data_IF_228494533128
#
_entry.id   IF_228494533128
#
_cell.length_a   1.000
_cell.length_b   1.000
_cell.length_c   1.000
_cell.angle_alpha   90.00
_cell.angle_beta   90.00
_cell.angle_gamma   90.00
#
_symmetry.space_group_name_H-M   'P 1'
#
loop_
_entity.id
_entity.type
_entity.pdbx_description
1 polymer ?
#
# COMPACT_ATOMS: atom_id res chain seq x y z
N UNK A 1 46.03 -17.28 -22.74
CA UNK A 1 44.25 -17.69 -23.15
C UNK A 1 43.82 -18.96 -22.83
N UNK A 2 42.76 -18.39 -21.88
CA UNK A 2 41.29 -18.85 -21.98
C UNK A 2 40.35 -18.35 -21.68
N UNK A 3 39.04 -17.14 -21.95
CA UNK A 3 37.98 -16.90 -21.82
C UNK A 3 37.19 -17.92 -21.30
N UNK A 4 36.85 -17.68 -20.66
CA UNK A 4 35.83 -18.86 -19.88
C UNK A 4 34.62 -17.87 -18.73
N UNK A 5 33.90 -16.93 -20.00
CA UNK A 5 33.07 -16.56 -19.86
C UNK A 5 32.20 -16.66 -19.47
N UNK A 6 31.47 -17.91 -18.89
CA UNK A 6 30.32 -18.52 -19.29
C UNK A 6 29.30 -17.28 -17.90
N UNK A 7 28.97 -16.72 -18.54
CA UNK A 7 27.16 -16.02 -17.93
C UNK A 7 26.47 -17.29 -18.34
N UNK A 8 25.90 -17.38 -17.12
CA UNK A 8 24.96 -18.16 -16.49
C UNK A 8 23.82 -17.03 -16.34
N UNK A 9 23.17 -17.34 -17.92
CA UNK A 9 21.97 -16.57 -18.33
C UNK A 9 20.82 -17.35 -17.59
N UNK A 10 20.57 -17.12 -16.43
CA UNK A 10 19.40 -17.36 -15.10
C UNK A 10 18.30 -17.12 -15.72
N UNK A 11 17.54 -18.11 -16.74
CA UNK A 11 16.57 -18.03 -17.26
C UNK A 11 15.36 -17.99 -16.30
N UNK A 12 15.15 -17.32 -15.62
CA UNK A 12 13.98 -17.01 -14.48
C UNK A 12 12.87 -17.15 -15.75
N UNK A 13 12.15 -18.63 -14.86
CA UNK A 13 11.00 -19.21 -15.32
C UNK A 13 10.12 -17.91 -16.06
N UNK A 14 9.80 -17.45 -17.42
CA UNK A 14 8.91 -16.27 -17.44
C UNK A 14 7.87 -16.32 -16.92
N UNK A 15 7.22 -15.37 -16.27
CA UNK A 15 5.85 -16.05 -15.68
C UNK A 15 4.79 -15.84 -16.68
N UNK A 16 3.87 -16.46 -16.69
CA UNK A 16 2.70 -16.69 -18.23
C UNK A 16 2.38 -14.99 -18.12
N UNK A 17 1.87 -14.84 -18.83
CA UNK A 17 1.26 -13.11 -19.44
C UNK A 17 0.17 -13.04 -18.80
N UNK A 18 -0.75 -14.20 -18.53
CA UNK A 18 -1.78 -13.78 -17.80
C UNK A 18 -1.29 -14.01 -16.27
N UNK A 19 -0.92 -14.21 -15.67
CA UNK A 19 -0.70 -14.15 -14.36
C UNK A 19 0.28 -12.86 -13.92
N UNK A 20 1.08 -12.82 -14.98
CA UNK A 20 1.38 -10.85 -15.17
C UNK A 20 0.45 -9.71 -14.70
N UNK A 21 -0.56 -9.82 -15.46
CA UNK A 21 -1.68 -8.88 -15.90
C UNK A 21 -2.98 -9.12 -15.05
N UNK A 22 -2.85 -10.26 -14.38
CA UNK A 22 -3.79 -10.43 -13.21
C UNK A 22 -2.93 -9.90 -12.35
N UNK A 23 -0.91 -9.96 -11.68
CA UNK A 23 -0.94 -9.50 -10.73
C UNK A 23 -1.01 -7.95 -10.81
N UNK A 24 -0.99 -7.09 -11.79
CA UNK A 24 -0.87 -6.11 -12.31
C UNK A 24 -2.34 -5.72 -11.96
N UNK A 25 -3.31 -6.46 -12.59
CA UNK A 25 -4.41 -5.71 -12.48
C UNK A 25 -5.27 -5.67 -10.79
N UNK A 26 -4.70 -6.28 -10.24
CA UNK A 26 -5.32 -6.96 -9.06
C UNK A 26 -4.54 -6.19 -8.03
N UNK A 27 -3.33 -5.47 -8.29
CA UNK A 27 -2.15 -4.75 -7.40
C UNK A 27 -2.89 -3.26 -7.65
N UNK A 28 -3.30 -3.16 -8.59
CA UNK A 28 -3.78 -1.80 -9.38
C UNK A 28 -5.00 -1.52 -8.97
N UNK A 29 -6.45 -2.23 -8.44
CA UNK A 29 -7.32 -1.89 -7.90
C UNK A 29 -7.44 -2.12 -6.51
N UNK A 30 -6.08 -2.88 -5.81
CA UNK A 30 -6.04 -2.73 -4.63
C UNK A 30 -5.57 -1.66 -3.61
N UNK A 31 -4.41 -1.19 -4.89
CA UNK A 31 -3.88 0.43 -4.31
C UNK A 31 -4.83 1.30 -4.61
N UNK A 32 -5.64 1.41 -5.17
CA UNK A 32 -6.91 2.31 -5.93
C UNK A 32 -7.65 2.31 -4.61
N UNK A 33 -8.01 1.24 -4.03
CA UNK A 33 -9.53 1.11 -3.02
C UNK A 33 -8.33 1.61 -1.47
N UNK A 34 -6.48 1.22 -1.51
CA UNK A 34 -5.97 1.70 0.07
C UNK A 34 -5.95 3.30 -0.41
N UNK A 35 -5.56 4.07 -1.63
CA UNK A 35 -5.19 5.46 -1.77
C UNK A 35 -6.83 6.19 -1.87
N UNK A 36 -8.15 5.77 -1.87
CA UNK A 36 -9.26 5.88 -1.93
C UNK A 36 -9.71 5.99 0.10
N UNK A 37 -9.37 5.07 0.78
CA UNK A 37 -9.00 4.88 2.13
C UNK A 37 -8.24 6.30 2.70
N UNK A 38 -7.11 6.09 2.43
CA UNK A 38 -6.58 6.89 2.76
C UNK A 38 -6.38 8.46 2.86
N UNK A 39 -7.32 9.00 2.15
CA UNK A 39 -7.70 10.24 1.73
C UNK A 39 -9.26 10.08 2.45
N UNK A 40 -9.34 9.53 3.38
CA UNK A 40 -10.92 9.47 3.64
C UNK A 40 -11.40 11.19 4.66
N UNK A 41 -10.29 10.98 5.31
CA UNK A 41 -10.16 12.67 6.18
C UNK A 41 -10.44 13.86 5.42
N UNK A 42 -10.30 13.95 3.81
CA UNK A 42 -10.33 14.62 3.33
C UNK A 42 -11.92 15.56 3.17
N UNK A 43 -12.48 14.34 3.46
CA UNK A 43 -14.17 14.63 3.25
C UNK A 43 -14.88 14.55 4.40
N UNK A 44 -14.94 13.53 5.40
CA UNK A 44 -15.26 13.20 6.46
C UNK A 44 -14.88 13.83 7.93
N UNK A 45 -13.43 14.84 7.81
CA UNK A 45 -12.70 14.92 8.68
C UNK A 45 -13.28 16.26 9.28
N UNK A 46 -14.18 17.15 8.08
CA UNK A 46 -14.90 18.22 8.10
C UNK A 46 -15.96 18.23 8.96
N UNK A 47 -16.50 17.06 9.21
CA UNK A 47 -18.10 16.40 10.18
C UNK A 47 -17.47 15.89 11.33
N UNK A 48 -16.40 15.06 11.66
CA UNK A 48 -15.76 15.37 12.40
C UNK A 48 -15.36 16.32 13.85
N UNK A 49 -14.54 17.02 12.96
CA UNK A 49 -14.27 18.46 13.45
C UNK A 49 -15.60 19.26 13.73
N UNK A 50 -16.43 19.53 13.46
CA UNK A 50 -17.75 19.73 13.63
C UNK A 50 -18.76 19.16 15.19
N UNK A 51 -18.41 17.73 14.93
CA UNK A 51 -19.04 16.89 16.16
C UNK A 51 -18.28 17.43 17.29
N UNK A 52 -16.83 16.97 17.31
CA UNK A 52 -16.23 17.13 18.10
C UNK A 52 -15.92 18.66 18.90
N UNK A 53 -16.32 19.34 17.86
CA UNK A 53 -15.54 20.77 18.03
C UNK A 53 -14.35 21.12 18.18
N UNK A 54 -13.56 20.50 17.43
CA UNK A 54 -11.79 20.99 17.39
C UNK A 54 -11.62 21.77 17.07
N UNK A 55 -10.79 22.35 17.74
CA UNK A 55 -9.71 23.43 16.99
C UNK A 55 -8.80 23.08 16.34
N UNK A 56 -8.39 24.35 15.39
CA UNK A 56 -7.25 23.93 13.93
C UNK A 56 -6.78 22.96 14.28
N UNK A 57 -5.66 22.86 15.11
CA UNK A 57 -4.56 22.42 15.43
C UNK A 57 -5.02 20.92 15.75
N UNK A 58 -6.22 20.49 16.49
CA UNK A 58 -6.30 19.36 16.46
C UNK A 58 -7.11 18.64 15.27
N UNK A 59 -8.00 19.30 14.54
CA UNK A 59 -7.93 18.80 13.07
C UNK A 59 -7.16 18.62 12.47
N UNK A 60 -6.11 19.60 12.28
CA UNK A 60 -4.72 19.73 11.54
C UNK A 60 -4.11 17.82 12.01
N UNK A 61 -3.87 18.07 13.36
CA UNK A 61 -3.22 16.74 13.91
C UNK A 61 -3.60 15.53 13.05
N UNK A 62 -4.90 15.43 13.76
CA UNK A 62 -6.19 14.51 13.04
C UNK A 62 -5.66 14.36 11.66
N UNK A 63 -5.73 15.24 10.97
CA UNK A 63 -5.96 14.72 8.78
C UNK A 63 -4.26 14.52 8.76
N UNK A 64 -3.19 15.27 9.62
CA UNK A 64 -1.98 14.70 9.56
C UNK A 64 -1.41 13.42 9.50
N UNK A 65 -2.28 12.67 10.52
CA UNK A 65 -1.99 11.10 11.20
C UNK A 65 -1.65 10.16 10.49
N UNK A 66 -2.59 9.76 9.71
CA UNK A 66 -2.74 8.89 8.45
C UNK A 66 -1.45 9.00 7.32
N UNK A 67 -1.17 10.52 7.22
CA UNK A 67 0.29 10.50 6.36
C UNK A 67 1.18 10.27 7.09
N UNK A 68 1.78 10.59 8.36
CA UNK A 68 2.66 10.49 8.92
C UNK A 68 2.88 8.40 9.20
N UNK A 69 1.67 8.19 9.72
CA UNK A 69 1.86 7.00 10.34
C UNK A 69 2.39 5.92 8.43
N UNK A 70 1.69 6.37 7.76
CA UNK A 70 1.69 5.75 6.14
C UNK A 70 3.01 6.09 5.63
N UNK A 71 4.05 7.00 6.21
CA UNK A 71 5.43 7.02 5.86
C UNK A 71 6.57 6.53 6.56
N UNK A 72 5.86 6.17 8.12
CA UNK A 72 6.97 5.81 9.11
C UNK A 72 6.50 3.94 8.44
N UNK A 73 5.26 3.20 8.38
CA UNK A 73 5.20 1.87 7.95
C UNK A 73 5.72 1.76 6.46
N UNK A 74 5.86 2.45 5.75
CA UNK A 74 6.60 2.04 4.21
C UNK A 74 7.75 1.43 4.61
N UNK A 75 8.70 1.75 5.86
CA UNK A 75 10.02 1.20 5.96
C UNK A 75 9.62 -0.70 6.21
N UNK A 76 8.83 -1.11 7.38
CA UNK A 76 8.47 -2.24 7.77
C UNK A 76 7.82 -2.65 6.44
N UNK A 77 6.99 -2.18 5.76
CA UNK A 77 5.26 -2.96 4.80
C UNK A 77 6.89 -3.44 3.63
N UNK A 78 7.87 -2.79 3.25
CA UNK A 78 8.90 -2.87 2.28
C UNK A 78 9.61 -3.69 2.96
N UNK A 79 9.44 -4.35 4.12
CA UNK A 79 10.97 -5.62 4.39
C UNK A 79 9.86 -6.62 4.60
N UNK A 80 8.85 -6.64 5.22
CA UNK A 80 7.72 -7.56 5.30
C UNK A 80 7.40 -8.45 3.99
N UNK A 81 7.38 -7.56 3.01
CA UNK A 81 6.71 -7.77 1.57
C UNK A 81 8.19 -8.15 0.81
N UNK A 82 9.61 -8.51 1.05
CA UNK A 82 10.54 -8.82 0.72
C UNK A 82 10.70 -10.57 1.91
N UNK A 83 10.04 -10.19 2.61
CA UNK A 83 10.13 -11.78 3.54
C UNK A 83 9.16 -12.81 3.69
N UNK A 84 7.87 -12.12 3.35
CA UNK A 84 6.68 -12.74 3.71
C UNK A 84 5.75 -13.08 1.92
N UNK A 85 6.19 -12.12 0.96
CA UNK A 85 5.85 -11.93 -0.19
C UNK A 85 3.97 -10.72 -0.15
N UNK A 86 4.51 -10.33 -1.76
CA UNK A 86 3.09 -9.32 -1.29
C UNK A 86 1.87 -9.59 -1.05
N UNK A 87 1.87 -10.64 -1.70
CA UNK A 87 0.12 -11.53 -1.63
C UNK A 87 -0.20 -11.28 -0.20
N UNK A 88 0.55 -11.92 0.18
CA UNK A 88 0.04 -11.93 2.35
C UNK A 88 0.10 -10.23 2.74
N UNK A 89 1.09 -9.45 2.57
CA UNK A 89 1.46 -8.66 3.02
C UNK A 89 0.08 -7.64 2.51
N UNK A 90 0.11 -7.35 1.27
CA UNK A 90 -1.03 -6.33 0.95
C UNK A 90 -1.92 -6.74 1.51
N UNK A 91 -2.40 -8.21 1.86
CA UNK A 91 -4.23 -8.71 1.89
C UNK A 91 -3.93 -7.90 3.57
N UNK A 92 -2.87 -8.31 4.36
CA UNK A 92 -3.41 -8.15 5.60
C UNK A 92 -3.14 -6.56 5.50
N UNK A 93 -2.14 -6.18 5.45
CA UNK A 93 -2.47 -4.57 5.57
C UNK A 93 -3.97 -3.83 4.84
N UNK A 94 -4.71 -4.50 3.69
CA UNK A 94 -5.87 -3.88 3.80
C UNK A 94 -6.79 -4.41 4.87
N UNK A 95 -6.91 -5.66 5.02
CA UNK A 95 -7.81 -5.65 6.10
C UNK A 95 -7.67 -5.12 7.74
N UNK A 96 -6.24 -5.11 8.07
CA UNK A 96 -6.12 -4.14 9.07
C UNK A 96 -6.41 -2.65 8.92
N UNK A 97 -6.19 -2.08 7.55
CA UNK A 97 -6.89 -0.80 7.30
C UNK A 97 -7.97 -0.42 7.77
N UNK A 98 -9.16 -1.72 6.75
CA UNK A 98 -10.13 -2.37 6.86
C UNK A 98 -11.08 -1.85 8.17
N UNK A 99 -10.06 -2.29 9.15
CA UNK A 99 -10.88 -2.89 10.31
C UNK A 99 -10.63 -1.45 11.57
N UNK A 100 -9.26 -0.51 10.62
CA UNK A 100 -9.14 0.56 11.59
C UNK A 100 -10.26 2.00 10.70
N UNK A 101 -10.74 1.39 9.67
CA UNK A 101 -11.71 2.65 9.09
C UNK A 101 -13.36 2.41 9.54
N UNK A 102 -13.30 0.75 9.91
CA UNK A 102 -14.55 0.33 10.46
C UNK A 102 -14.84 1.05 12.73
N UNK A 103 -13.53 0.70 12.93
CA UNK A 103 -13.20 1.40 14.51
C UNK A 103 -13.48 2.79 14.62
N UNK A 104 -13.09 3.92 13.52
CA UNK A 104 -13.40 4.51 13.32
C UNK A 104 -14.90 5.28 13.60
N UNK A 105 -15.64 4.51 13.44
CA UNK A 105 -16.72 4.86 13.66
C UNK A 105 -17.44 4.38 15.10
N UNK A 106 -16.99 4.19 15.82
CA UNK A 106 -16.47 3.46 17.11
C UNK A 106 -15.92 4.56 18.30
N UNK A 107 -15.51 5.64 17.40
CA UNK A 107 -14.63 6.45 18.32
C UNK A 107 -15.60 7.38 18.70
N UNK A 108 -15.61 7.60 20.35
CA UNK A 108 -16.43 8.79 20.99
C UNK A 108 -15.58 9.88 21.52
N UNK A 109 -14.44 9.53 21.43
CA UNK A 109 -13.02 10.19 22.34
C UNK A 109 -12.27 10.78 21.04
N UNK A 110 -11.92 12.30 20.81
CA UNK A 110 -10.59 12.52 20.16
C UNK A 110 -9.09 11.71 19.98
N UNK A 111 -8.92 10.96 21.21
CA UNK A 111 -8.14 9.91 21.70
C UNK A 111 -8.65 8.61 20.44
N UNK A 112 -9.30 8.40 20.49
CA UNK A 112 -9.96 7.22 20.17
C UNK A 112 -9.98 7.36 18.07
N UNK A 113 -10.41 8.22 17.89
CA UNK A 113 -10.13 9.08 16.50
C UNK A 113 -8.70 9.04 15.93
N UNK A 114 -7.94 9.66 16.77
CA UNK A 114 -6.17 9.48 16.74
C UNK A 114 -5.44 8.02 16.19
N UNK A 115 -6.31 6.94 17.10
CA UNK A 115 -5.74 5.97 17.03
C UNK A 115 -6.30 4.90 15.89
N UNK A 116 -7.47 5.36 15.55
CA UNK A 116 -8.19 4.86 14.65
C UNK A 116 -7.62 5.47 13.00
N UNK A 117 -7.04 6.64 13.15
CA UNK A 117 -6.33 7.35 11.84
C UNK A 117 -4.89 7.27 12.05
N UNK A 118 -4.16 6.59 12.91
CA UNK A 118 -3.08 5.62 12.72
C UNK A 118 -2.76 4.76 11.92
N UNK A 119 -4.10 3.47 12.08
CA UNK A 119 -4.56 2.26 11.49
C UNK A 119 -4.92 2.61 10.03
N UNK A 120 -6.02 3.83 10.11
CA UNK A 120 -5.81 4.24 8.57
C UNK A 120 -4.70 4.39 7.56
N UNK A 121 -3.50 4.73 8.65
CA UNK A 121 -2.52 5.19 7.89
C UNK A 121 -1.60 4.69 7.22
N UNK A 122 -2.05 2.86 7.13
CA UNK A 122 -0.85 1.99 6.85
C UNK A 122 -1.86 1.81 5.43
N UNK A 123 -2.88 2.35 5.41
CA UNK A 123 -2.97 2.28 3.75
C UNK A 123 -1.84 2.83 2.71
N UNK A 124 -1.03 4.18 3.45
CA UNK A 124 -0.25 4.93 2.55
C UNK A 124 0.74 3.76 2.84
N UNK A 125 1.28 2.94 2.96
CA UNK A 125 2.18 1.72 2.66
C UNK A 125 1.80 0.84 1.51
N UNK A 126 0.61 0.95 1.22
CA UNK A 126 0.32 0.15 -0.04
C UNK A 126 0.66 0.52 -1.09
N UNK A 127 1.59 1.81 -1.33
CA UNK A 127 2.34 1.81 -2.55
C UNK A 127 3.71 0.90 -2.48
N UNK A 128 4.61 0.65 -1.65
CA UNK A 128 5.49 0.23 -1.44
C UNK A 128 5.15 -1.54 -1.58
N UNK A 129 4.31 -2.16 -0.97
CA UNK A 129 3.98 -3.57 -1.23
C UNK A 129 3.73 -3.14 -2.77
N UNK A 130 2.79 -2.46 -3.36
CA UNK A 130 2.64 -2.76 -4.71
C UNK A 130 3.69 -3.15 -5.38
N UNK A 131 4.66 -1.74 -5.22
CA UNK A 131 5.86 -1.88 -6.43
C UNK A 131 6.87 -2.91 -6.34
N UNK A 132 7.18 -2.79 -4.93
CA UNK A 132 7.59 -4.76 -4.83
C UNK A 132 6.94 -5.52 -5.51
N UNK A 133 5.91 -5.86 -5.06
CA UNK A 133 4.85 -7.25 -5.59
C UNK A 133 5.36 -7.06 -7.19
N UNK A 134 4.52 -6.06 -8.14
CA UNK A 134 4.23 -6.14 -9.63
C UNK A 134 5.77 -6.22 -10.00
N UNK A 135 6.67 -5.71 -9.58
CA UNK A 135 8.15 -5.30 -10.06
C UNK A 135 8.85 -6.60 -10.39
N UNK A 136 8.55 -8.28 -9.51
CA UNK A 136 8.37 -9.19 -9.58
C UNK A 136 8.18 -10.06 -10.53
N UNK A 137 7.21 -9.97 -10.95
CA UNK A 137 6.25 -10.48 -12.84
C UNK A 137 6.77 -9.79 -13.68
N UNK A 138 7.71 -8.43 -13.78
CA UNK A 138 7.92 -8.38 -15.18
C UNK A 138 9.51 -8.26 -15.31
N UNK A 139 9.90 -8.47 -16.39
CA UNK A 139 11.80 -7.89 -16.55
C UNK A 139 11.81 -6.68 -16.77
N UNK A 140 12.83 -6.26 -16.76
CA UNK A 140 13.37 -4.97 -16.36
C UNK A 140 12.85 -4.09 -17.98
N UNK A 141 12.87 -4.48 -18.94
CA UNK A 141 12.06 -3.49 -19.86
C UNK A 141 10.84 -3.53 -19.98
N UNK A 142 9.97 -3.69 -19.20
CA UNK A 142 8.38 -3.58 -19.19
C UNK A 142 8.30 -3.30 -17.81
N UNK A 143 9.17 -3.45 -16.65
CA UNK A 143 9.14 -3.24 -15.72
C UNK A 143 8.21 -1.56 -15.64
N UNK A 144 8.80 -0.62 -16.21
CA UNK A 144 8.78 0.73 -16.03
C UNK A 144 7.18 0.82 -16.73
N UNK A 145 6.60 0.39 -17.70
CA UNK A 145 5.72 0.39 -17.75
C UNK A 145 3.96 -0.24 -17.27
N UNK A 146 4.62 -1.65 -16.54
CA UNK A 146 3.75 -2.29 -15.43
C UNK A 146 3.35 -0.96 -14.14
N UNK A 147 4.85 -0.77 -14.01
CA UNK A 147 4.97 0.62 -12.63
C UNK A 147 3.99 1.46 -12.81
N UNK A 148 4.14 2.23 -14.13
CA UNK A 148 3.53 2.80 -14.14
C UNK A 148 2.11 3.13 -14.46
N UNK A 149 1.33 2.03 -14.93
CA UNK A 149 -0.08 1.67 -14.86
C UNK A 149 -0.20 1.47 -13.11
N UNK A 150 0.25 0.49 -12.82
CA UNK A 150 0.24 0.72 -11.22
C UNK A 150 -0.12 1.93 -10.79
N UNK A 151 0.51 2.71 -10.40
CA UNK A 151 0.61 4.04 -10.15
C UNK A 151 -0.69 4.84 -10.76
N UNK A 152 -1.13 4.41 -11.51
CA UNK A 152 -2.66 4.83 -11.58
C UNK A 152 -3.66 4.88 -10.67
N UNK A 153 -2.85 3.87 -9.31
CA UNK A 153 -4.10 3.42 -8.79
C UNK A 153 -4.38 4.74 -7.65
N UNK A 154 -3.69 5.79 -7.88
CA UNK A 154 -3.43 6.61 -7.29
C UNK A 154 -5.09 7.72 -7.53
N UNK A 155 -5.73 7.55 -8.51
CA UNK A 155 -7.02 7.46 -9.04
C UNK A 155 -7.77 7.84 -8.21
N UNK A 156 -7.47 6.63 -6.84
CA UNK A 156 -8.36 6.70 -5.26
C UNK A 156 -9.10 7.75 -4.54
N UNK A 157 -7.94 8.30 -4.44
CA UNK A 157 -7.93 10.00 -4.06
C UNK A 157 -9.37 10.31 -4.77
N UNK A 158 -9.66 10.52 -6.22
CA UNK A 158 -10.35 11.19 -6.63
C UNK A 158 -11.19 10.15 -6.70
N UNK A 159 -11.56 8.96 -6.75
CA UNK A 159 -13.27 8.16 -6.00
C UNK A 159 -13.28 8.75 -4.56
N UNK A 160 -12.86 8.42 -3.80
CA UNK A 160 -13.53 9.36 -2.45
C UNK A 160 -13.75 10.70 -3.03
N UNK A 161 -13.27 11.24 -3.23
CA UNK A 161 -12.87 13.24 -2.95
C UNK A 161 -15.15 13.26 -3.85
N UNK A 162 -14.82 12.22 -5.31
CA UNK A 162 -16.09 12.32 -6.32
C UNK A 162 -17.27 11.39 -5.62
N UNK A 163 -16.88 10.29 -4.97
CA UNK A 163 -18.00 9.34 -4.48
C UNK A 163 -18.59 9.65 -2.67
N UNK A 164 -17.41 9.87 -1.92
CA UNK A 164 -18.00 9.98 -0.62
C UNK A 164 -18.87 10.90 -0.30
N UNK A 165 -18.84 12.15 -0.95
CA UNK A 165 -19.88 13.49 -0.74
C UNK A 165 -21.29 12.66 -1.07
N UNK A 166 -21.63 11.81 -1.72
CA UNK A 166 -22.91 11.32 -2.06
C UNK A 166 -23.28 10.40 -0.90
N UNK A 167 -22.41 9.47 -0.62
CA UNK A 167 -22.91 8.58 0.70
C UNK A 167 -22.94 9.67 1.72
N UNK A 168 -22.21 10.34 1.73
CA UNK A 168 -22.31 11.30 2.90
C UNK A 168 -23.56 12.13 3.00
N UNK A 169 -24.24 12.60 2.46
CA UNK A 169 -25.43 13.08 2.13
C UNK A 169 -26.76 11.81 2.76
N UNK A 170 -26.47 11.13 2.14
CA UNK A 170 -27.57 10.20 2.42
C UNK A 170 -27.17 9.37 3.71
N UNK A 171 -25.97 8.60 4.24
CA UNK A 171 -26.22 8.41 5.67
C UNK A 171 -24.69 8.51 6.63
N UNK A 172 -24.79 10.14 6.23
CA UNK A 172 -23.15 10.89 7.35
C UNK A 172 -22.10 10.30 6.73
N UNK A 173 -21.43 10.98 7.89
CA UNK A 173 -19.40 10.57 8.01
C UNK A 173 -19.75 8.91 7.92
N UNK A 174 -20.41 8.48 8.92
CA UNK A 174 -20.65 6.98 8.88
C UNK A 174 -20.29 6.11 8.24
N UNK A 175 -21.75 6.26 7.31
CA UNK A 175 -21.69 5.30 6.58
C UNK A 175 -21.03 5.79 5.37
N UNK A 176 -19.96 7.18 5.17
CA UNK A 176 -18.83 6.43 4.28
C UNK A 176 -17.72 5.62 4.47
N UNK A 177 -17.75 5.39 6.03
CA UNK A 177 -16.23 4.93 6.96
C UNK A 177 -17.10 3.15 6.99
N UNK A 178 -18.42 3.14 6.36
CA UNK A 178 -18.74 1.66 6.68
C UNK A 178 -18.43 1.41 5.50
N UNK A 179 -18.97 1.78 4.17
CA UNK A 179 -18.67 1.63 2.82
C UNK A 179 -17.24 1.23 2.57
N UNK A 180 -16.36 2.62 2.65
CA UNK A 180 -14.77 2.52 2.58
C UNK A 180 -13.87 1.02 2.83
N UNK A 181 -14.95 0.94 4.85
CA UNK A 181 -14.01 -0.27 5.15
C UNK A 181 -14.72 -1.14 4.70
N UNK A 182 -15.91 -1.93 4.32
CA UNK A 182 -16.33 -2.86 3.57
C UNK A 182 -15.91 -2.80 2.10
N UNK A 183 -15.73 -2.09 1.42
CA UNK A 183 -15.01 -1.87 0.45
C UNK A 183 -13.43 -2.52 0.30
N UNK A 184 -12.74 -1.71 1.21
CA UNK A 184 -11.35 -2.20 1.31
C UNK A 184 -11.27 -3.78 1.65
N UNK A 185 -11.59 -4.39 2.80
CA UNK A 185 -12.17 -5.87 3.10
C UNK A 185 -12.55 -6.57 2.56
N UNK A 186 -13.28 -6.18 1.44
CA UNK A 186 -13.72 -7.04 -0.10
C UNK A 186 -12.55 -7.32 -0.58
N UNK A 187 -11.94 -6.13 -0.95
CA UNK A 187 -10.77 -5.91 -2.35
C UNK A 187 -9.76 -7.24 -1.34
N UNK A 188 -9.39 -6.47 -0.31
CA UNK A 188 -8.46 -7.28 0.65
C UNK A 188 -8.19 -9.25 0.49
N UNK A 189 -9.81 -9.36 0.90
CA UNK A 189 -9.72 -11.02 1.01
C UNK A 189 -9.97 -11.58 -0.95
N UNK A 190 -10.52 -10.65 -1.63
CA UNK A 190 -10.29 -10.94 -2.82
C UNK A 190 -9.13 -11.01 -3.67
N UNK A 191 -8.44 -10.06 -3.68
CA UNK A 191 -6.74 -9.95 -3.76
C UNK A 191 -6.41 -11.05 -3.14
N UNK A 192 -6.20 -11.97 -1.81
CA UNK A 192 -6.22 -12.67 -0.99
C UNK A 192 -6.34 -14.33 -1.73
N UNK A 193 -7.70 -14.37 -2.22
CA UNK A 193 -7.82 -15.36 -3.39
C UNK A 193 -7.14 -15.80 -4.46
N UNK A 194 -7.39 -14.39 -4.97
CA UNK A 194 -7.24 -14.36 -6.80
C UNK A 194 -5.61 -14.33 -7.19
N UNK A 195 -4.74 -12.98 -6.05
CA UNK A 195 -3.32 -13.21 -6.31
C UNK A 195 -2.63 -14.05 -5.34
N UNK A 196 -1.21 -14.66 -7.05
CA UNK A 196 -0.80 -15.44 -6.93
C UNK A 196 0.90 -15.05 -5.73
N UNK A 197 1.21 -15.80 -5.24
CA UNK A 197 2.75 -15.65 -4.68
C UNK A 197 3.72 -15.44 -5.65
N UNK A 198 4.64 -14.27 -5.97
CA UNK A 198 5.10 -13.84 -6.81
C UNK A 198 6.68 -15.05 -7.06
N UNK A 199 6.88 -15.02 -8.63
CA UNK A 199 8.15 -16.12 -8.49
C UNK A 199 9.30 -16.19 -7.66
N UNK A 200 9.45 -14.97 -7.27
CA UNK A 200 10.84 -15.34 -6.83
C UNK A 200 10.48 -15.07 -5.06
N UNK A 201 9.43 -14.95 -4.38
CA UNK A 201 9.62 -15.85 -3.11
C UNK A 201 9.26 -17.74 -3.14
N UNK A 202 8.92 -17.88 -4.59
CA UNK A 202 8.37 -19.43 -4.95
C UNK A 202 9.47 -19.87 -4.90
N UNK A 203 10.29 -19.11 -6.22
CA UNK A 203 11.99 -19.68 -6.31
C UNK A 203 12.77 -19.98 -4.59
N UNK A 204 12.74 -19.06 -4.00
CA UNK A 204 13.61 -18.83 -2.88
C UNK A 204 13.48 -20.26 -1.73
N UNK A 205 11.37 -20.40 -2.01
CA UNK A 205 11.00 -20.59 -0.72
C UNK A 205 11.35 -22.70 -1.41
N UNK A 206 11.66 -23.06 -2.55
CA UNK A 206 11.70 -24.07 -2.90
C UNK A 206 12.90 -23.97 -3.06
N UNK A 207 14.14 -23.52 -3.13
CA UNK A 207 15.83 -24.20 -2.66
C UNK A 207 16.30 -23.81 -1.45
N UNK A 208 14.94 -23.29 -0.46
CA UNK A 208 15.17 -23.33 1.18
C UNK A 208 16.45 -21.58 0.75
N UNK A 209 16.74 -20.78 0.55
CA UNK A 209 17.58 -20.01 0.27
C UNK A 209 16.28 -18.75 1.88
N UNK A 210 17.67 -18.39 2.30
CA UNK A 210 17.13 -18.11 3.41
C UNK A 210 16.18 -16.04 3.05
N UNK A 211 15.61 -15.77 3.97
CA UNK A 211 14.89 -14.25 2.98
C UNK A 211 16.03 -13.23 3.86
N UNK A 212 16.41 -11.96 3.19
CA UNK A 212 17.21 -10.87 3.63
C UNK A 212 17.03 -10.87 4.94
N UNK A 213 18.11 -10.53 5.99
CA UNK A 213 17.59 -9.69 7.40
C UNK A 213 17.78 -8.42 7.05
N UNK A 214 17.25 -7.91 8.42
CA UNK A 214 16.95 -6.66 8.11
C UNK A 214 17.93 -5.79 8.07
N UNK A 215 19.01 -6.24 8.78
CA UNK A 215 20.30 -5.52 8.41
C UNK A 215 20.81 -5.32 7.04
N UNK A 216 20.54 -6.70 6.44
CA UNK A 216 21.02 -6.61 4.34
C UNK A 216 19.94 -6.20 4.18
N UNK A 217 18.69 -5.67 4.29
CA UNK A 217 17.71 -4.73 3.44
C UNK A 217 18.13 -3.26 3.95
N UNK A 218 18.53 -3.01 5.14
CA UNK A 218 18.92 -1.74 5.14
C UNK A 218 20.17 -1.22 4.82
N UNK A 219 21.13 -1.83 3.72
CA UNK A 219 22.43 -1.80 3.56
C UNK A 219 22.35 -0.98 2.73
N UNK A 220 21.18 -1.03 2.23
CA UNK A 220 21.82 0.07 0.63
C UNK A 220 21.90 1.65 1.27
N UNK A 221 21.27 1.64 2.12
CA UNK A 221 21.41 3.45 2.99
C UNK A 221 22.41 3.94 3.58
N UNK A 222 23.79 2.64 3.35
CA UNK A 222 24.89 3.33 3.36
C UNK A 222 25.50 3.31 1.84
N UNK A 223 25.02 3.51 0.94
CA UNK A 223 25.16 4.21 -0.46
C UNK A 223 24.57 5.46 -0.32
N UNK A 224 25.89 6.44 -1.17
CA UNK A 224 25.53 7.77 -1.34
C UNK A 224 24.34 8.34 -2.21
N UNK A 225 24.40 7.23 -3.54
CA UNK A 225 23.84 7.58 -4.47
C UNK A 225 22.06 7.68 -4.21
N UNK A 226 21.96 6.38 -3.06
CA UNK A 226 20.65 6.21 -2.50
C UNK A 226 19.58 7.35 -1.89
N UNK A 227 20.84 8.28 -1.54
CA UNK A 227 20.22 9.54 -0.14
C UNK A 227 20.70 10.61 -1.64
N UNK A 228 21.23 10.37 -2.63
CA UNK A 228 21.00 11.75 -3.37
C UNK A 228 19.67 11.56 -3.96
N UNK A 229 19.14 10.26 -4.33
CA UNK A 229 17.86 9.73 -5.77
C UNK A 229 16.72 9.97 -4.17
N UNK A 230 16.58 9.89 -3.42
CA UNK A 230 15.60 10.26 -1.81
C UNK A 230 15.52 11.71 -2.11
N UNK A 231 16.70 12.65 -1.86
CA UNK A 231 16.65 14.31 -2.16
C UNK A 231 15.77 14.81 -3.02
N UNK A 232 16.36 13.90 -4.05
CA UNK A 232 15.65 14.21 -5.32
C UNK A 232 14.23 13.99 -5.29
N UNK A 233 13.67 12.79 -4.89
CA UNK A 233 12.65 12.54 -4.83
C UNK A 233 11.12 13.12 -3.84
N UNK A 234 11.94 13.82 -2.78
CA UNK A 234 11.46 14.66 -1.85
C UNK A 234 10.81 16.08 -2.20
N UNK A 235 11.84 16.46 -3.40
CA UNK A 235 11.47 17.90 -4.25
C UNK A 235 10.56 17.71 -5.54
N UNK A 236 9.73 16.36 -5.88
CA UNK A 236 8.83 15.85 -6.55
C UNK A 236 7.84 15.52 -6.16
#
# INVERSE_FOLDING_TARGET
MKKTGDSAMQTTATASSSDQNRALGLSTIAFTACFAVWTIFSIIGVAIKGELGLTESEFGLLVATPILTGSVTRLFLGVWTERYGGRLVFSAQMLLTALATWLLTLADSYAMYLVAALGIGLAGGSFIIGVAYVSRWYDAGHQGTALGIFGAGNVGAAVTKFVAPFVMVAYGWHGVAHVWAAGLAIIGILFFLFAKDDPELVERRAKNIRAPSFAEQFAPLRNLQVWRFSLYYFFV
#
